data_IF_333246566491
#
_entry.id   IF_333246566491
#
_cell.length_a   1.000
_cell.length_b   1.000
_cell.length_c   1.000
_cell.angle_alpha   90.00
_cell.angle_beta   90.00
_cell.angle_gamma   90.00
#
_symmetry.space_group_name_H-M   'P 1'
#
loop_
_entity.id
_entity.type
_entity.pdbx_description
1 polymer ?
#
# COMPACT_ATOMS: atom_id res chain seq x y z
N UNK A 1 16.10 -26.41 24.16
CA UNK A 1 15.58 -25.49 22.99
C UNK A 1 14.15 -25.57 22.19
N UNK A 2 13.55 -25.14 22.63
CA UNK A 2 11.95 -24.86 22.18
C UNK A 2 11.79 -25.29 20.00
N UNK A 3 11.61 -25.86 19.88
CA UNK A 3 11.65 -26.49 18.57
C UNK A 3 10.37 -26.45 17.88
N UNK A 4 9.11 -25.51 18.76
CA UNK A 4 7.27 -26.00 18.61
C UNK A 4 6.95 -24.30 17.80
N UNK A 5 7.84 -23.40 17.95
CA UNK A 5 7.35 -21.75 17.60
C UNK A 5 7.50 -22.21 15.81
N UNK A 6 6.20 -21.99 14.79
CA UNK A 6 6.37 -22.27 13.87
C UNK A 6 7.00 -20.80 13.10
N UNK A 7 8.20 -20.93 12.18
CA UNK A 7 8.76 -18.96 12.14
C UNK A 7 7.98 -18.09 11.55
N UNK A 8 8.23 -17.17 12.57
CA UNK A 8 7.82 -15.79 12.44
C UNK A 8 7.49 -14.96 11.24
N UNK A 9 6.74 -15.47 10.19
CA UNK A 9 7.00 -14.13 9.47
C UNK A 9 6.28 -12.28 8.95
N UNK A 10 7.59 -11.72 9.22
CA UNK A 10 7.02 -10.19 9.55
C UNK A 10 6.17 -10.03 8.51
N UNK A 11 5.32 -9.17 8.80
CA UNK A 11 4.23 -8.90 7.79
C UNK A 11 4.56 -7.39 7.10
N UNK A 12 3.73 -7.74 5.43
CA UNK A 12 4.15 -6.35 4.31
C UNK A 12 2.58 -6.05 3.75
N UNK A 13 2.02 -5.15 4.02
CA UNK A 13 1.35 -4.80 3.62
C UNK A 13 1.31 -3.95 2.35
N UNK A 14 0.67 -4.45 1.18
CA UNK A 14 0.93 -4.02 -0.28
C UNK A 14 -0.17 -3.33 -1.22
N UNK A 15 -0.48 -2.00 -1.23
CA UNK A 15 -1.92 -1.54 -1.51
C UNK A 15 -1.86 -1.66 -3.35
N UNK A 16 -2.86 -2.32 -3.65
CA UNK A 16 -3.11 -2.45 -4.76
C UNK A 16 -2.51 -3.67 -5.50
N UNK A 17 -2.18 -4.62 -4.52
CA UNK A 17 -1.35 -6.03 -5.14
C UNK A 17 -2.77 -6.97 -5.36
N UNK A 18 -3.28 -6.78 -5.96
CA UNK A 18 -3.94 -7.81 -6.77
C UNK A 18 -3.46 -7.88 -8.45
N UNK A 19 -2.57 -6.82 -8.64
CA UNK A 19 -2.25 -6.93 -10.50
C UNK A 19 -0.92 -6.23 -10.57
N UNK A 20 -0.31 -6.27 -11.65
CA UNK A 20 1.04 -5.21 -12.36
C UNK A 20 1.94 -5.25 -11.00
N UNK A 21 2.57 -4.25 -10.95
CA UNK A 21 3.96 -3.87 -9.87
C UNK A 21 3.13 -4.22 -8.43
N UNK A 22 1.87 -4.23 -8.05
CA UNK A 22 1.55 -4.12 -6.76
C UNK A 22 1.90 -5.44 -6.27
N UNK A 23 1.08 -6.59 -7.52
CA UNK A 23 1.69 -8.31 -7.46
C UNK A 23 3.05 -8.60 -7.34
N UNK A 24 3.62 -8.10 -8.30
CA UNK A 24 5.47 -8.05 -8.26
C UNK A 24 5.82 -7.91 -7.43
N UNK A 25 5.48 -6.58 -5.95
CA UNK A 25 6.14 -6.02 -5.21
C UNK A 25 5.84 -7.09 -3.92
N UNK A 26 4.42 -7.53 -3.78
CA UNK A 26 3.54 -8.90 -3.15
C UNK A 26 4.67 -10.16 -3.21
N UNK A 27 4.79 -10.00 -4.46
CA UNK A 27 5.93 -11.48 -4.52
C UNK A 27 6.63 -11.52 -4.28
N UNK A 28 7.62 -10.48 -4.41
CA UNK A 28 9.20 -10.32 -4.08
C UNK A 28 8.85 -10.36 -2.74
N UNK A 29 8.32 -9.45 -1.65
CA UNK A 29 8.33 -9.73 -0.28
C UNK A 29 8.05 -10.93 0.27
N UNK A 30 7.21 -11.36 -0.43
CA UNK A 30 6.45 -13.12 0.18
C UNK A 30 8.00 -14.32 -0.44
N UNK A 31 9.00 -13.89 -1.57
CA UNK A 31 9.84 -14.88 -1.72
C UNK A 31 11.03 -14.69 -0.69
N UNK A 32 11.11 -13.40 0.05
CA UNK A 32 11.99 -13.00 1.28
C UNK A 32 11.57 -13.23 2.58
N UNK A 33 10.32 -13.99 2.69
CA UNK A 33 9.76 -14.76 3.79
C UNK A 33 9.00 -13.45 4.46
N UNK A 34 7.93 -12.69 4.18
CA UNK A 34 7.65 -11.44 4.47
C UNK A 34 5.87 -12.19 4.21
N UNK A 35 4.92 -12.14 5.34
CA UNK A 35 3.94 -12.74 5.57
C UNK A 35 3.02 -11.41 4.65
N UNK A 36 2.10 -11.51 3.73
CA UNK A 36 1.40 -10.40 2.95
C UNK A 36 0.43 -10.29 3.67
N UNK A 37 0.11 -8.53 3.66
CA UNK A 37 -1.44 -8.43 3.69
C UNK A 37 -1.73 -7.43 2.43
N UNK A 38 -2.21 -8.27 1.63
CA UNK A 38 -2.87 -7.90 -0.34
C UNK A 38 -4.29 -7.23 -0.16
N UNK A 39 -3.98 -5.65 -0.23
CA UNK A 39 -4.63 -4.89 -0.63
C UNK A 39 -5.40 -4.97 -2.40
N UNK A 40 -6.63 -4.82 -1.62
CA UNK A 40 -7.56 -4.53 -3.33
C UNK A 40 -8.67 -4.02 -3.33
N UNK A 41 -9.51 -3.04 -4.26
CA UNK A 41 -10.35 -2.56 -4.31
C UNK A 41 -11.78 -2.99 -4.86
N UNK A 42 -11.74 -2.96 -6.08
CA UNK A 42 -12.35 -4.08 -6.84
C UNK A 42 -12.22 -5.59 -7.93
N UNK A 43 -10.76 -5.61 -8.07
CA UNK A 43 -10.25 -6.96 -8.76
C UNK A 43 -10.25 -7.79 -7.74
N UNK A 44 -11.21 -8.28 -7.23
CA UNK A 44 -11.49 -9.65 -6.44
C UNK A 44 -11.03 -10.86 -7.23
N UNK A 45 -10.85 -11.22 -8.59
CA UNK A 45 -10.81 -12.61 -9.30
C UNK A 45 -9.34 -12.47 -9.10
N UNK A 46 -8.91 -11.34 -9.28
CA UNK A 46 -6.92 -11.28 -9.42
C UNK A 46 -6.36 -10.84 -8.06
N UNK A 47 -7.14 -10.34 -7.28
CA UNK A 47 -6.29 -10.88 -5.72
C UNK A 47 -6.84 -12.08 -5.29
N UNK A 48 -7.55 -12.70 -5.41
CA UNK A 48 -7.38 -14.40 -5.35
C UNK A 48 -6.45 -14.92 -5.81
N UNK A 49 -6.22 -14.93 -7.29
CA UNK A 49 -4.95 -15.60 -8.26
C UNK A 49 -3.58 -15.25 -7.82
N UNK A 50 -3.57 -14.24 -7.04
CA UNK A 50 -1.99 -13.37 -6.52
C UNK A 50 -2.11 -14.03 -5.01
N UNK A 51 -3.29 -14.35 -4.19
CA UNK A 51 -2.95 -14.74 -2.83
C UNK A 51 -2.50 -15.90 -2.97
N UNK A 52 -3.14 -16.96 -3.90
CA UNK A 52 -2.97 -18.10 -4.30
C UNK A 52 -1.10 -18.46 -4.66
N UNK A 53 -0.82 -17.49 -5.43
CA UNK A 53 0.23 -17.49 -6.19
C UNK A 53 1.58 -16.94 -4.47
N UNK A 54 0.81 -16.32 -3.53
CA UNK A 54 1.97 -16.05 -2.17
C UNK A 54 1.72 -17.36 -1.41
N UNK A 55 0.81 -17.96 -1.10
CA UNK A 55 0.69 -19.39 -0.55
C UNK A 55 1.50 -20.25 -0.74
N UNK A 56 1.56 -20.36 -2.21
CA UNK A 56 2.93 -21.34 -2.82
C UNK A 56 3.68 -21.26 -2.36
N UNK A 57 4.09 -19.80 -2.43
CA UNK A 57 5.52 -19.62 -1.73
C UNK A 57 5.96 -19.97 -0.09
N UNK A 58 4.91 -20.66 0.50
CA UNK A 58 5.08 -20.98 1.85
C UNK A 58 4.79 -19.99 2.83
N UNK A 59 4.45 -18.62 2.59
CA UNK A 59 4.15 -17.45 3.81
C UNK A 59 2.94 -16.96 3.81
N UNK A 60 2.11 -16.49 4.82
CA UNK A 60 0.75 -16.15 5.21
C UNK A 60 0.28 -15.25 4.14
N UNK A 61 -0.91 -15.14 3.95
CA UNK A 61 -1.59 -14.01 3.47
C UNK A 61 -2.51 -13.54 3.78
N UNK A 62 -2.64 -12.25 3.84
CA UNK A 62 -4.54 -11.97 3.94
C UNK A 62 -4.62 -11.08 2.98
N UNK A 63 -5.94 -11.43 2.46
CA UNK A 63 -6.32 -10.13 1.48
C UNK A 63 -7.54 -9.74 2.05
N UNK A 64 -7.32 -8.42 1.28
CA UNK A 64 -8.39 -7.68 2.13
C UNK A 64 -8.65 -6.46 1.22
N UNK A 65 -10.81 -6.29 1.18
CA UNK A 65 -10.66 -5.56 0.36
C UNK A 65 -11.18 -4.11 0.74
N UNK A 66 -10.58 -2.98 0.39
CA UNK A 66 -10.55 -1.44 1.27
C UNK A 66 -11.09 -0.65 -0.26
N UNK A 67 -12.06 0.28 0.08
CA UNK A 67 -11.69 1.48 -0.88
C UNK A 67 -10.90 2.99 0.14
N UNK A 68 -9.49 2.79 -0.59
CA UNK A 68 -8.64 3.93 0.22
C UNK A 68 -8.92 5.10 -0.42
N UNK A 69 -9.72 5.57 -0.99
CA UNK A 69 -10.81 7.00 -0.67
C UNK A 69 -11.08 6.85 0.52
N UNK A 70 -11.56 6.46 1.11
CA UNK A 70 -12.93 5.80 2.55
C UNK A 70 -11.64 5.91 3.68
N UNK A 71 -11.31 7.01 4.41
CA UNK A 71 -10.77 7.12 5.39
C UNK A 71 -11.49 5.71 6.70
N UNK A 72 -12.70 5.39 7.05
CA UNK A 72 -12.63 4.51 7.59
C UNK A 72 -12.73 3.13 7.41
N UNK A 73 -12.62 2.72 5.47
CA UNK A 73 -12.55 1.38 5.53
C UNK A 73 -10.49 1.20 5.29
N UNK A 74 -10.02 2.55 5.83
CA UNK A 74 -8.25 2.72 5.61
C UNK A 74 -7.90 2.17 7.18
N UNK A 75 -9.18 2.68 8.24
CA UNK A 75 -8.73 1.77 9.53
C UNK A 75 -9.10 0.48 9.92
N UNK A 76 -10.28 0.56 9.30
CA UNK A 76 -10.74 -1.01 9.07
C UNK A 76 -9.69 -1.92 8.61
N UNK A 77 -8.94 -1.54 7.47
CA UNK A 77 -7.76 -2.15 7.08
C UNK A 77 -6.95 -2.33 7.76
N UNK A 78 -6.29 -1.57 8.67
CA UNK A 78 -5.78 -1.78 9.89
C UNK A 78 -6.10 -2.49 10.80
N UNK A 79 -7.45 -2.47 11.10
CA UNK A 79 -7.29 -3.32 11.90
C UNK A 79 -7.84 -5.06 12.07
N UNK A 80 -7.93 -5.16 10.73
CA UNK A 80 -7.99 -6.61 9.59
C UNK A 80 -6.57 -7.32 9.89
N UNK A 81 -5.33 -6.16 9.87
CA UNK A 81 -3.87 -6.47 10.13
C UNK A 81 -3.27 -6.60 11.74
N UNK A 82 -4.26 -6.12 12.18
CA UNK A 82 -3.85 -5.91 13.95
C UNK A 82 -4.47 -7.32 14.44
N UNK A 83 -5.53 -7.82 13.91
CA UNK A 83 -6.03 -9.11 14.40
C UNK A 83 -5.12 -10.49 13.44
N UNK A 84 -4.95 -10.21 12.25
CA UNK A 84 -4.35 -10.64 11.69
C UNK A 84 -2.66 -11.26 12.11
N UNK A 85 -1.84 -10.29 13.34
CA UNK A 85 -0.38 -9.97 13.28
C UNK A 85 -0.76 -10.68 14.60
N UNK A 86 -1.63 -10.33 15.38
CA UNK A 86 -1.92 -10.74 16.97
C UNK A 86 -1.75 -12.40 16.64
N UNK A 87 -3.16 -13.20 16.01
CA UNK A 87 -3.12 -14.66 15.49
C UNK A 87 -1.83 -15.36 15.30
N UNK A 88 -0.56 -14.26 15.05
CA UNK A 88 0.70 -14.58 14.57
C UNK A 88 1.57 -14.62 15.30
N UNK A 89 1.58 -13.78 16.10
CA UNK A 89 3.01 -13.11 17.06
C UNK A 89 3.65 -12.04 15.97
N UNK A 90 3.35 -11.93 14.65
CA UNK A 90 3.71 -11.07 13.95
C UNK A 90 3.50 -9.65 14.26
N UNK A 91 4.54 -9.28 13.42
CA UNK A 91 4.60 -7.60 13.38
C UNK A 91 4.60 -6.99 12.07
N UNK A 92 3.52 -5.66 12.00
CA UNK A 92 4.06 -5.31 10.98
C UNK A 92 5.18 -4.40 10.54
N UNK A 93 6.18 -4.47 9.14
CA UNK A 93 7.51 -4.05 9.10
C UNK A 93 7.71 -3.38 8.01
N UNK A 94 6.79 -3.85 6.87
CA UNK A 94 6.85 -2.94 5.20
C UNK A 94 5.56 -2.45 4.93
N UNK A 95 5.09 -0.90 4.55
CA UNK A 95 4.59 -0.74 3.63
C UNK A 95 4.56 -0.13 2.46
N UNK A 96 4.10 -0.90 1.28
CA UNK A 96 3.87 -0.61 0.12
C UNK A 96 3.10 0.26 -0.35
N UNK A 97 2.59 1.73 -0.57
CA UNK A 97 1.37 1.99 -1.20
C UNK A 97 1.38 2.04 -2.66
N UNK A 98 1.03 1.06 -3.20
CA UNK A 98 1.29 0.91 -4.99
C UNK A 98 -0.21 1.40 -5.71
N UNK A 99 -0.99 1.49 -4.93
CA UNK A 99 -2.65 1.78 -5.24
C UNK A 99 -2.33 3.08 -6.09
N UNK A 100 -3.48 3.32 -6.90
CA UNK A 100 -2.93 4.85 -7.79
C UNK A 100 -4.34 4.51 -8.83
N UNK A 101 -4.60 5.70 -9.12
CA UNK A 101 -5.72 6.16 -10.32
C UNK A 101 -4.47 7.15 -11.13
N UNK A 102 -5.02 6.80 -12.62
CA UNK A 102 -4.46 7.27 -12.97
C UNK A 102 -4.88 7.89 -14.37
N UNK A 103 -5.59 9.13 -14.23
CA UNK A 103 -6.54 9.16 -15.00
C UNK A 103 -6.23 10.40 -16.07
N UNK A 104 -6.05 9.79 -17.70
CA UNK A 104 -6.14 11.17 -18.86
C UNK A 104 -6.96 12.32 -18.65
N UNK A 105 -6.59 13.51 -18.86
CA UNK A 105 -7.34 14.48 -19.20
C UNK A 105 -6.44 16.12 -19.81
N UNK A 106 -7.90 17.13 -19.56
CA UNK A 106 -7.23 18.18 -19.93
C UNK A 106 -7.50 19.23 -19.08
N UNK A 107 -6.12 19.59 -18.12
CA UNK A 107 -6.37 21.05 -17.06
C UNK A 107 -7.75 21.87 -17.28
N UNK A 108 -7.91 22.22 -18.34
CA UNK A 108 -8.63 23.03 -18.86
C UNK A 108 -10.42 22.99 -18.86
N UNK A 109 -10.74 21.43 -18.41
CA UNK A 109 -12.11 20.84 -18.25
C UNK A 109 -12.41 19.91 -17.56
N UNK A 110 -11.21 19.10 -16.63
CA UNK A 110 -11.26 18.13 -15.48
C UNK A 110 -11.94 19.03 -14.66
N UNK A 111 -13.01 17.85 -13.61
CA UNK A 111 -13.69 18.65 -12.91
C UNK A 111 -13.28 18.42 -11.22
N UNK A 112 -13.58 19.03 -10.25
CA UNK A 112 -13.16 18.80 -8.96
C UNK A 112 -13.30 17.82 -8.54
N UNK A 113 -14.17 17.11 -9.09
CA UNK A 113 -14.33 15.80 -8.66
C UNK A 113 -13.36 14.52 -9.41
N UNK A 114 -13.04 15.27 -10.12
CA UNK A 114 -11.72 14.00 -10.78
C UNK A 114 -10.33 14.52 -10.35
N UNK A 115 -10.51 15.64 -9.66
CA UNK A 115 -9.34 15.94 -8.41
C UNK A 115 -9.39 15.62 -7.35
N UNK A 116 -10.61 15.32 -6.90
CA UNK A 116 -11.02 14.47 -5.14
C UNK A 116 -10.53 12.94 -5.58
N UNK A 117 -10.56 13.17 -6.21
CA UNK A 117 -10.77 10.99 -6.65
C UNK A 117 -9.03 10.83 -6.89
N UNK A 118 -8.54 11.37 -7.89
CA UNK A 118 -6.95 10.91 -8.23
C UNK A 118 -6.13 11.67 -6.53
N UNK A 119 -6.46 12.62 -6.06
CA UNK A 119 -6.33 13.21 -4.83
C UNK A 119 -6.17 12.17 -3.65
N UNK A 120 -7.50 12.05 -3.47
CA UNK A 120 -7.98 11.09 -2.39
C UNK A 120 -6.86 9.60 -2.30
N UNK A 121 -7.00 8.83 -3.14
CA UNK A 121 -5.79 7.84 -3.39
C UNK A 121 -4.44 7.45 -3.66
N UNK A 122 -4.20 8.72 -4.33
CA UNK A 122 -2.57 8.76 -4.87
C UNK A 122 -2.50 9.77 -3.64
N UNK A 123 -2.77 10.32 -2.91
CA UNK A 123 -2.07 11.31 -1.41
C UNK A 123 -2.45 10.97 -0.70
N UNK A 124 -3.84 11.10 -0.58
CA UNK A 124 -4.41 11.08 1.14
C UNK A 124 -4.75 9.52 1.59
N UNK A 125 -4.82 8.24 0.65
CA UNK A 125 -4.43 7.25 1.25
C UNK A 125 -3.46 6.91 1.52
N UNK A 126 -1.79 7.15 0.73
CA UNK A 126 -0.71 6.96 1.03
C UNK A 126 -0.47 7.89 2.76
N UNK A 127 -0.85 9.00 3.18
CA UNK A 127 -0.59 9.55 3.74
C UNK A 127 -1.14 8.46 5.50
N UNK A 128 -2.84 8.43 5.07
CA UNK A 128 -3.46 7.42 6.30
C UNK A 128 -3.18 6.28 6.80
N UNK A 129 -2.57 5.52 5.42
CA UNK A 129 -2.13 4.43 5.69
C UNK A 129 -0.30 4.60 6.11
N UNK A 130 0.26 5.67 6.28
CA UNK A 130 1.50 5.63 6.88
C UNK A 130 1.52 6.07 8.17
N UNK A 131 0.30 7.04 8.36
CA UNK A 131 0.11 7.30 9.92
C UNK A 131 -0.45 5.54 10.80
N UNK A 132 -1.74 5.22 10.13
CA UNK A 132 -1.62 3.74 10.76
C UNK A 132 -0.84 2.40 10.68
N UNK A 133 0.26 2.71 9.55
CA UNK A 133 1.71 2.18 9.97
C UNK A 133 2.43 2.49 10.87
N UNK A 134 3.17 3.40 11.24
CA UNK A 134 3.53 4.58 11.99
C UNK A 134 3.32 3.79 13.34
N UNK A 135 1.97 4.19 13.96
CA UNK A 135 1.70 3.55 14.88
C UNK A 135 1.90 1.89 15.34
N UNK A 136 2.09 1.10 14.54
CA UNK A 136 2.48 -0.28 14.61
C UNK A 136 3.47 -1.01 14.00
N UNK A 137 4.34 -0.32 13.59
CA UNK A 137 5.72 -0.36 13.75
C UNK A 137 6.82 -0.21 14.38
N UNK A 138 7.17 -1.18 15.21
CA UNK A 138 8.64 -1.01 15.62
C UNK A 138 9.71 -0.23 15.30
N UNK A 139 10.75 0.36 15.58
CA UNK A 139 12.03 0.22 14.90
C UNK A 139 12.37 -0.23 13.86
N UNK A 140 13.18 0.65 12.95
CA UNK A 140 13.31 -0.39 11.53
C UNK A 140 12.37 -0.32 10.78
N UNK A 141 10.98 -0.50 10.83
CA UNK A 141 9.87 -0.21 9.75
C UNK A 141 10.36 0.39 8.48
N UNK A 142 9.48 -0.05 6.97
CA UNK A 142 9.99 0.72 6.21
C UNK A 142 8.59 0.92 5.14
N UNK A 143 8.34 2.50 4.93
CA UNK A 143 7.71 2.70 4.08
C UNK A 143 7.89 3.02 2.93
N UNK A 144 7.56 2.64 1.83
CA UNK A 144 7.72 2.98 0.42
C UNK A 144 6.60 3.17 -0.49
N UNK A 145 6.59 4.89 -0.78
CA UNK A 145 5.67 5.43 -1.68
C UNK A 145 6.08 4.81 -3.32
N UNK A 146 5.39 4.36 -4.21
CA UNK A 146 5.67 4.36 -5.34
C UNK A 146 4.81 5.46 -6.30
N UNK A 147 6.45 6.44 -6.60
CA UNK A 147 6.34 7.59 -7.19
C UNK A 147 5.57 7.33 -9.37
N UNK A 148 6.02 8.25 -9.93
CA UNK A 148 6.23 8.22 -10.99
C UNK A 148 7.23 9.11 -11.88
N UNK A 149 7.76 9.21 -12.69
CA UNK A 149 8.52 10.15 -13.26
C UNK A 149 7.99 11.44 -13.68
N UNK A 150 6.01 11.38 -13.87
CA UNK A 150 5.21 12.29 -13.82
C UNK A 150 5.58 13.25 -12.89
N UNK A 151 5.79 13.05 -11.36
CA UNK A 151 6.45 13.68 -10.60
C UNK A 151 7.55 14.92 -11.00
N UNK A 152 8.39 14.80 -11.91
CA UNK A 152 9.26 15.50 -12.32
C UNK A 152 8.92 16.23 -13.50
N UNK A 153 8.40 15.51 -14.48
CA UNK A 153 8.04 16.03 -16.05
C UNK A 153 6.89 16.54 -16.12
N UNK A 154 6.11 17.35 -16.72
CA UNK A 154 4.92 17.93 -17.14
C UNK A 154 4.47 16.76 -18.22
N UNK A 155 3.50 16.07 -17.49
CA UNK A 155 2.66 15.62 -18.80
C UNK A 155 1.40 16.03 -18.77
N UNK A 156 1.04 16.60 -19.93
CA UNK A 156 -0.11 17.30 -20.04
C UNK A 156 -1.21 16.39 -20.15
N UNK A 157 -1.17 15.38 -20.59
CA UNK A 157 -2.30 14.34 -21.21
C UNK A 157 -2.70 13.61 -19.50
N UNK A 158 -2.13 14.00 -18.19
CA UNK A 158 -2.40 13.46 -16.88
C UNK A 158 -2.30 14.42 -15.66
N UNK A 159 -2.51 15.75 -15.86
CA UNK A 159 -2.09 16.83 -14.95
C UNK A 159 -2.16 16.47 -13.79
N UNK A 160 -3.48 16.31 -13.31
CA UNK A 160 -4.37 15.83 -11.58
C UNK A 160 -2.64 14.49 -11.06
N UNK A 161 -2.61 13.30 -12.49
CA UNK A 161 -1.61 12.30 -11.70
C UNK A 161 -0.51 13.08 -11.54
N UNK A 162 0.42 13.68 -12.43
CA UNK A 162 1.48 14.20 -12.33
C UNK A 162 1.45 15.61 -11.11
N UNK A 163 0.65 16.00 -10.87
CA UNK A 163 0.45 16.96 -9.38
C UNK A 163 0.12 15.66 -8.28
N UNK A 164 -0.62 14.65 -8.62
CA UNK A 164 -0.44 14.03 -7.32
C UNK A 164 0.91 13.00 -6.78
N UNK A 165 1.43 12.65 -7.82
CA UNK A 165 2.95 12.30 -7.58
C UNK A 165 3.61 13.06 -7.64
N UNK A 166 3.93 14.72 -7.62
CA UNK A 166 4.71 15.55 -6.75
C UNK A 166 4.53 15.93 -5.49
N UNK A 167 3.39 15.64 -5.26
CA UNK A 167 2.95 16.16 -3.77
C UNK A 167 3.26 14.81 -3.12
N UNK A 168 3.35 13.34 -3.33
CA UNK A 168 3.60 12.53 -3.12
C UNK A 168 5.35 11.99 -2.70
N UNK A 169 5.65 12.71 -3.59
CA UNK A 169 7.05 13.46 -3.14
C UNK A 169 7.79 13.79 -1.99
N UNK A 170 6.91 15.16 -2.12
CA UNK A 170 7.23 15.98 -0.57
C UNK A 170 6.94 15.35 0.10
N UNK A 171 5.53 14.17 0.32
CA UNK A 171 4.70 14.01 1.96
C UNK A 171 5.87 13.09 2.06
N UNK A 172 6.41 11.99 1.50
CA UNK A 172 7.72 11.09 1.44
C UNK A 172 8.57 11.64 2.21
N UNK A 173 9.55 12.87 1.56
CA UNK A 173 10.26 13.22 2.52
C UNK A 173 9.60 14.16 3.82
N UNK A 174 8.97 14.81 4.29
CA UNK A 174 8.35 15.13 5.04
C UNK A 174 7.83 14.07 6.06
N UNK A 175 7.50 12.87 5.69
CA UNK A 175 7.23 12.04 6.48
C UNK A 175 8.69 11.15 7.03
N UNK A 176 9.27 10.79 6.32
CA UNK A 176 10.99 10.40 6.60
C UNK A 176 11.49 11.39 8.06
N UNK A 177 11.80 12.74 7.76
CA UNK A 177 12.16 13.28 8.82
C UNK A 177 10.99 13.73 10.03
N UNK A 178 9.63 13.57 10.22
CA UNK A 178 8.59 13.23 10.89
C UNK A 178 8.61 12.14 11.84
N UNK A 179 9.21 10.93 10.87
CA UNK A 179 9.48 9.56 11.69
C UNK A 179 10.76 9.10 12.24
N UNK A 180 11.89 10.06 12.03
CA UNK A 180 12.62 9.99 12.57
C UNK A 180 12.90 9.63 14.22
N UNK A 181 14.10 8.91 14.54
CA UNK A 181 13.92 9.15 16.07
C UNK A 181 14.40 10.54 16.69
#
# INVERSE_FOLDING_TARGET
>A
MDETQPPTHPLALVTGAAHRLGKAFALCLARQGYGIVLHYNSSAPKAIATANEIRALGVPVLSVRADLSNETQVANLFSEIDRFSAARSASLKVLVNSAAIMSRGDVRSMSVADFDAVMSVNLRAPFLCAQQAYRRMAPGGLIVNISDVAAQKTWDAYPIYSVSKAALVSLTRIMARSFAP
#
